data_IF_252009213885
#
_entry.id   IF_252009213885
#
_cell.length_a   1.000
_cell.length_b   1.000
_cell.length_c   1.000
_cell.angle_alpha   90.00
_cell.angle_beta   90.00
_cell.angle_gamma   90.00
#
_symmetry.space_group_name_H-M   'P 1'
#
loop_
_entity.id
_entity.type
_entity.pdbx_description
1 polymer ?
#
# COMPACT_ATOMS: atom_id res chain seq x y z
N UNK A 1 0.43 9.69 -1.77
CA UNK A 1 -0.47 10.13 -0.49
C UNK A 1 0.51 10.90 0.46
N UNK A 2 0.74 11.69 1.16
CA UNK A 2 1.06 11.89 2.25
C UNK A 2 0.55 11.67 3.20
N UNK A 3 1.67 11.66 4.29
CA UNK A 3 1.03 10.69 6.03
C UNK A 3 2.28 11.06 6.86
N UNK A 4 1.77 11.99 8.07
CA UNK A 4 2.29 11.78 9.41
C UNK A 4 2.63 10.33 10.14
N UNK A 5 3.86 10.11 10.80
CA UNK A 5 3.86 8.83 11.31
C UNK A 5 4.80 9.38 12.71
N UNK A 6 4.21 8.45 13.72
CA UNK A 6 4.49 8.80 15.27
C UNK A 6 5.19 7.37 15.21
N UNK A 7 6.51 6.72 15.91
CA UNK A 7 6.00 5.53 16.38
C UNK A 7 7.77 5.50 17.06
N UNK A 8 7.18 4.56 18.16
CA UNK A 8 8.50 4.83 19.25
C UNK A 8 8.47 3.01 19.41
N UNK A 9 8.12 2.05 18.25
CA UNK A 9 8.34 0.37 18.67
C UNK A 9 7.73 -0.57 17.39
N UNK A 10 8.34 -1.70 16.86
CA UNK A 10 7.82 -2.48 15.98
C UNK A 10 6.11 -2.39 15.96
N UNK A 11 6.09 -2.24 14.72
CA UNK A 11 4.60 -2.39 14.13
C UNK A 11 4.50 -3.52 12.92
N UNK A 12 3.63 -3.91 12.74
CA UNK A 12 2.88 -4.63 11.32
C UNK A 12 2.20 -3.64 10.22
N UNK A 13 2.12 -4.16 9.39
CA UNK A 13 1.15 -3.27 7.97
C UNK A 13 1.01 -4.23 7.00
N UNK A 14 -0.55 -4.24 6.80
CA UNK A 14 -1.02 -4.43 5.79
C UNK A 14 -2.31 -3.65 5.15
N UNK A 15 -2.71 -4.79 3.86
CA UNK A 15 -3.89 -3.81 3.77
C UNK A 15 -5.25 -4.45 3.37
N UNK A 16 -6.34 -3.82 3.30
CA UNK A 16 -7.53 -4.93 2.37
C UNK A 16 -8.11 -3.87 1.15
N UNK A 17 -8.54 -4.67 0.15
CA UNK A 17 -8.78 -4.00 -0.79
C UNK A 17 -10.33 -4.10 -0.75
N UNK A 18 -11.02 -3.20 -1.16
CA UNK A 18 -12.50 -3.43 -1.94
C UNK A 18 -12.65 -4.66 -2.91
N UNK A 19 -11.58 -4.87 -4.04
CA UNK A 19 -11.35 -5.38 -4.86
C UNK A 19 -9.74 -5.95 -4.61
N UNK A 20 -10.03 -7.37 -4.72
CA UNK A 20 -8.92 -8.18 -4.27
C UNK A 20 -7.80 -8.69 -5.88
N UNK A 21 -6.71 -8.75 -6.04
CA UNK A 21 -6.50 -9.12 -7.52
C UNK A 21 -5.08 -9.82 -7.19
N UNK A 22 -4.78 -10.94 -7.22
CA UNK A 22 -2.89 -11.38 -7.36
C UNK A 22 -2.25 -11.30 -6.17
N UNK A 23 -2.99 -11.00 -5.06
CA UNK A 23 -2.58 -10.69 -3.56
C UNK A 23 -2.49 -9.25 -3.36
N UNK A 24 -2.68 -8.22 -4.38
CA UNK A 24 -2.89 -6.76 -4.61
C UNK A 24 -4.23 -6.17 -4.48
N UNK A 25 -4.31 -5.01 -4.77
CA UNK A 25 -5.77 -4.45 -4.80
C UNK A 25 -6.22 -4.28 -6.14
N UNK A 26 -7.03 -4.08 -6.41
CA UNK A 26 -7.51 -3.69 -7.94
C UNK A 26 -8.75 -2.54 -7.75
N UNK A 27 -9.14 -1.70 -8.94
CA UNK A 27 -9.81 -0.78 -9.00
C UNK A 27 -10.87 -1.08 -10.63
N UNK A 28 -12.09 -0.74 -10.58
CA UNK A 28 -13.21 -1.85 -10.94
C UNK A 28 -14.26 -0.51 -11.53
N UNK A 29 -14.64 -0.77 -12.78
CA UNK A 29 -15.63 -0.47 -13.53
C UNK A 29 -17.26 -0.77 -13.15
N UNK A 30 -18.42 0.04 -13.33
CA UNK A 30 -19.36 -0.66 -12.87
C UNK A 30 -19.92 -1.80 -13.74
N UNK A 31 -18.81 -1.82 -14.89
CA UNK A 31 -19.21 -3.37 -16.11
C UNK A 31 -18.37 -4.48 -15.37
N UNK A 32 -17.67 -4.46 -14.24
CA UNK A 32 -16.56 -5.52 -13.61
C UNK A 32 -15.50 -5.81 -14.29
N UNK A 33 -14.83 -4.88 -15.11
CA UNK A 33 -13.47 -4.72 -15.74
C UNK A 33 -12.30 -4.24 -14.30
N UNK A 34 -11.35 -5.04 -14.03
CA UNK A 34 -10.56 -4.57 -13.34
C UNK A 34 -9.28 -4.48 -13.58
N UNK A 35 -8.75 -3.33 -13.43
CA UNK A 35 -7.31 -2.88 -12.87
C UNK A 35 -6.74 -3.38 -12.00
N UNK A 36 -5.52 -3.94 -12.10
CA UNK A 36 -4.54 -4.31 -10.52
C UNK A 36 -3.92 -3.34 -9.79
N UNK A 37 -3.72 -2.49 -9.29
CA UNK A 37 -2.91 -1.51 -8.42
C UNK A 37 -2.47 -2.02 -7.35
N UNK A 38 -0.63 -1.39 -7.45
CA UNK A 38 -0.09 -1.59 -6.43
C UNK A 38 -0.22 -0.87 -5.39
N UNK A 39 0.06 -1.05 -4.33
CA UNK A 39 -0.17 -0.05 -2.89
C UNK A 39 0.89 -0.46 -2.27
N UNK A 40 1.98 1.28 -2.64
CA UNK A 40 3.28 0.90 -1.68
C UNK A 40 3.55 1.64 -0.69
N UNK A 41 4.55 1.37 0.37
CA UNK A 41 4.48 2.63 1.55
C UNK A 41 6.29 2.72 1.49
N UNK A 42 6.50 4.14 1.77
CA UNK A 42 7.61 4.69 2.23
C UNK A 42 7.36 5.25 3.45
N UNK A 43 8.26 4.97 4.28
CA UNK A 43 8.73 5.40 5.61
C UNK A 43 9.87 6.19 5.73
N UNK A 44 9.50 6.89 7.07
CA UNK A 44 11.04 8.06 7.48
C UNK A 44 11.96 6.88 7.70
N UNK A 45 13.39 7.79 7.98
CA UNK A 45 14.48 7.02 8.10
C UNK A 45 14.06 7.38 9.75
N UNK A 46 14.88 5.87 10.23
CA UNK A 46 14.38 4.95 11.50
C UNK A 46 13.54 4.10 11.57
N UNK A 47 12.42 3.55 10.79
CA UNK A 47 12.01 2.47 9.97
C UNK A 47 12.97 1.66 9.18
N UNK A 48 12.91 0.18 9.70
CA UNK A 48 13.11 -0.32 8.33
C UNK A 48 12.18 -1.99 8.20
N UNK A 49 12.43 -2.28 7.14
CA UNK A 49 12.13 -4.26 7.25
C UNK A 49 12.92 -4.73 6.43
N UNK A 50 13.38 -5.69 7.60
CA UNK A 50 14.63 -6.78 7.57
C UNK A 50 15.91 -5.59 7.10
N UNK A 51 15.93 -5.16 8.05
CA UNK A 51 17.16 -4.17 7.64
C UNK A 51 17.17 -3.04 7.13
N UNK A 52 16.39 -2.80 5.91
CA UNK A 52 16.28 -1.95 4.91
C UNK A 52 15.49 -0.72 5.10
N UNK A 53 16.28 0.28 4.49
CA UNK A 53 14.91 1.95 4.47
C UNK A 53 13.52 1.19 3.78
N UNK A 54 12.58 1.80 4.55
CA UNK A 54 11.22 1.25 3.64
C UNK A 54 11.20 2.44 2.56
N UNK A 55 11.29 2.22 1.05
CA UNK A 55 10.90 3.18 0.27
C UNK A 55 10.42 2.53 -1.02
N UNK A 56 9.13 2.61 -1.13
CA UNK A 56 8.05 1.91 -2.34
C UNK A 56 8.22 0.46 -2.15
N UNK A 57 7.99 0.06 -0.58
CA UNK A 57 7.89 -1.54 -0.30
C UNK A 57 6.45 -1.68 -0.72
N UNK A 58 6.32 -3.01 -1.12
CA UNK A 58 4.87 -3.15 -2.05
C UNK A 58 3.93 -3.54 -0.34
N UNK A 59 2.78 -3.40 -0.23
CA UNK A 59 2.01 -3.98 0.83
C UNK A 59 1.38 -5.29 -0.17
N UNK A 60 1.33 -6.19 1.08
CA UNK A 60 0.33 -7.40 1.10
C UNK A 60 -1.18 -7.45 1.65
N UNK A 61 -1.96 -7.65 0.96
CA UNK A 61 -3.34 -8.28 0.98
C UNK A 61 -3.43 -9.07 2.68
N UNK A 62 -3.69 -8.47 3.62
CA UNK A 62 -4.43 -9.71 4.41
C UNK A 62 -3.52 -9.51 5.85
N UNK A 63 -3.79 -9.87 7.15
CA UNK A 63 -3.23 -9.53 8.21
C UNK A 63 -2.08 -10.83 8.23
N UNK A 64 -2.24 -12.31 7.78
CA UNK A 64 -1.56 -13.36 7.45
C UNK A 64 -0.31 -13.12 6.88
N UNK A 65 -0.77 -11.89 5.68
CA UNK A 65 0.98 -11.73 5.07
C UNK A 65 1.07 -10.48 5.06
N UNK A 66 0.99 -9.48 6.73
CA UNK A 66 1.35 -8.68 7.29
C UNK A 66 3.04 -8.00 7.14
N UNK A 67 3.28 -7.25 7.22
CA UNK A 67 4.96 -6.56 6.65
C UNK A 67 5.35 -6.19 8.46
N UNK A 68 6.42 -6.98 9.28
CA UNK A 68 6.51 -6.46 10.22
C UNK A 68 7.74 -5.13 9.93
N UNK A 69 7.61 -4.41 10.98
CA UNK A 69 8.85 -2.85 10.54
C UNK A 69 9.15 -2.88 11.81
N UNK A 70 10.62 -2.48 12.05
CA UNK A 70 11.67 -3.04 12.76
C UNK A 70 12.40 -1.20 13.56
N UNK A 71 12.69 -0.82 14.46
CA UNK A 71 13.10 0.45 14.56
C UNK A 71 14.44 0.52 15.26
N UNK A 72 14.95 1.56 14.16
CA UNK A 72 16.65 2.09 14.67
C UNK A 72 16.61 3.02 15.53
N UNK A 73 15.47 3.82 15.30
CA UNK A 73 15.21 5.41 16.37
C UNK A 73 13.74 5.48 16.41
N UNK A 74 13.70 5.97 17.51
CA UNK A 74 12.31 6.87 17.56
C UNK A 74 11.96 7.82 16.78
N UNK A 75 10.69 7.59 16.03
CA UNK A 75 10.15 8.45 15.40
C UNK A 75 9.02 8.98 15.56
N UNK A 76 9.16 11.03 15.24
CA UNK A 76 8.04 11.74 15.74
C UNK A 76 7.85 12.78 15.00
N UNK A 77 6.78 12.86 14.37
CA UNK A 77 6.26 13.32 13.10
C UNK A 77 6.73 13.51 12.28
N UNK A 78 7.68 12.65 11.21
CA UNK A 78 7.61 12.39 10.66
C UNK A 78 6.86 12.17 8.97
N UNK A 79 7.58 12.30 7.48
CA UNK A 79 7.03 12.56 6.74
C UNK A 79 7.52 10.91 6.47
N UNK A 80 5.52 10.47 5.76
CA UNK A 80 5.84 9.19 5.31
C UNK A 80 4.91 9.42 3.70
N UNK A 81 4.94 8.32 2.72
CA UNK A 81 3.76 7.99 2.11
C UNK A 81 3.70 6.87 1.19
N UNK A 82 2.32 7.12 0.83
CA UNK A 82 1.49 5.71 -0.06
C UNK A 82 1.54 6.21 -1.43
N UNK A 83 2.29 5.35 -1.76
CA UNK A 83 2.04 5.17 -3.57
C UNK A 83 0.84 3.78 -4.03
N UNK A 84 0.75 4.43 -5.31
CA UNK A 84 -0.79 3.85 -6.09
C UNK A 84 -0.32 3.78 -7.31
N UNK A 85 0.13 2.42 -8.24
CA UNK A 85 0.28 2.75 -9.05
C UNK A 85 -0.19 1.37 -9.88
N UNK A 86 -0.04 1.69 -11.19
CA UNK A 86 -1.14 0.80 -12.22
C UNK A 86 0.09 1.02 -13.46
N UNK A 87 0.25 -0.77 -13.65
CA UNK A 87 1.13 -1.14 -14.42
C UNK A 87 1.08 -0.59 -15.96
N UNK A 88 1.74 0.24 -16.46
CA UNK A 88 1.42 0.90 -18.16
C UNK A 88 0.97 0.21 -18.82
N UNK A 89 1.35 -1.54 -19.45
CA UNK A 89 0.45 -2.37 -19.72
C UNK A 89 -1.03 -2.48 -19.17
N UNK A 90 -1.49 -2.07 -18.24
CA UNK A 90 -2.82 -2.02 -17.44
C UNK A 90 -3.48 -1.12 -17.86
N UNK A 91 -3.00 0.51 -18.27
CA UNK A 91 -3.23 1.50 -18.14
C UNK A 91 -3.78 1.27 -20.09
N UNK A 92 -2.91 0.91 -21.01
CA UNK A 92 -3.27 0.58 -22.20
C UNK A 92 -4.92 0.18 -22.14
N UNK A 93 -4.72 -1.18 -21.60
CA UNK A 93 -6.57 -1.84 -21.30
C UNK A 93 -7.44 -1.49 -20.89
N UNK A 94 -7.10 -0.18 -20.21
CA UNK A 94 -8.21 1.21 -19.44
C UNK A 94 -8.15 2.22 -20.85
N UNK A 95 -7.53 2.88 -22.02
CA UNK A 95 -7.48 3.12 -23.10
C UNK A 95 -8.68 2.86 -23.91
N UNK A 96 -8.76 1.40 -23.72
CA UNK A 96 -9.80 0.94 -25.05
C UNK A 96 -11.38 0.87 -24.22
N UNK A 97 -11.60 1.73 -23.21
CA UNK A 97 -12.79 1.82 -22.38
C UNK A 97 -12.40 3.35 -22.44
N UNK A 98 -12.86 4.12 -23.14
CA UNK A 98 -12.99 5.51 -23.02
C UNK A 98 -13.83 6.01 -22.05
N UNK A 99 -14.31 7.14 -21.36
CA UNK A 99 -15.24 7.77 -20.41
C UNK A 99 -15.51 6.58 -19.46
N UNK A 100 -14.88 5.66 -19.41
CA UNK A 100 -15.26 4.73 -17.84
C UNK A 100 -14.41 5.03 -16.81
N UNK A 101 -15.18 4.93 -15.40
CA UNK A 101 -14.77 5.58 -14.47
C UNK A 101 -14.33 3.94 -13.64
N UNK A 102 -12.68 3.59 -13.17
CA UNK A 102 -12.37 2.73 -12.86
C UNK A 102 -12.49 3.51 -10.79
N UNK A 103 -12.88 2.55 -9.90
CA UNK A 103 -12.73 2.69 -8.42
C UNK A 103 -12.31 1.77 -7.94
N UNK A 104 -11.81 1.79 -6.66
CA UNK A 104 -11.76 1.04 -5.50
C UNK A 104 -11.02 1.55 -4.22
N UNK A 105 -11.64 0.82 -3.22
CA UNK A 105 -11.16 1.61 -1.54
C UNK A 105 -10.01 0.50 -1.27
N UNK A 106 -9.29 1.00 -0.30
CA UNK A 106 -7.70 0.59 0.13
C UNK A 106 -8.08 1.09 1.52
N UNK A 107 -7.90 0.32 2.67
CA UNK A 107 -8.13 0.37 4.05
C UNK A 107 -6.51 -0.25 4.45
N UNK A 108 -5.62 0.42 5.02
CA UNK A 108 -4.20 0.63 5.10
C UNK A 108 -4.55 0.36 6.87
N UNK A 109 -3.88 -1.07 7.32
CA UNK A 109 -3.84 -1.52 8.74
C UNK A 109 -2.62 -1.47 9.88
N UNK A 110 -2.44 -0.22 10.62
CA UNK A 110 -0.88 -0.27 11.04
C UNK A 110 -1.55 -1.03 12.63
N UNK A 111 -0.96 -2.49 12.79
CA UNK A 111 -0.82 -2.78 14.09
C UNK A 111 -0.16 -2.45 14.83
N UNK A 112 -0.01 -2.46 16.03
CA UNK A 112 1.06 -1.92 16.95
C UNK A 112 1.40 -3.29 17.90
N UNK A 113 0.64 -4.59 17.65
CA UNK A 113 0.53 -5.71 18.40
C UNK A 113 1.73 -6.67 17.83
N UNK A 114 2.22 -6.96 18.83
CA UNK A 114 3.09 -8.32 17.30
C UNK A 114 2.87 -9.87 17.74
#
# INVERSE_FOLDING_TARGET
MPMRIWSTGPFKVYMHCQYDLGGGCAIRTPKGDQVPVVVALSLPGGIVHGGTPVNRLALPTGEAAALRFDHLTMVSNRLGSLHFDVAGSDVQQMLSNPGTQYAGEVTLVFDAEL
#
